data_IF_982688224800
#
_entry.id   IF_982688224800
#
_cell.length_a   1.000
_cell.length_b   1.000
_cell.length_c   1.000
_cell.angle_alpha   90.00
_cell.angle_beta   90.00
_cell.angle_gamma   90.00
#
_symmetry.space_group_name_H-M   'P 1'
#
loop_
_entity.id
_entity.type
_entity.pdbx_description
1 polymer ?
#
# COMPACT_ATOMS: atom_id res chain seq x y z
N UNK A 1 -2.69 -0.26 20.24
CA UNK A 1 -2.43 -1.64 20.58
C UNK A 1 -1.08 -1.91 20.18
N UNK A 2 -0.39 -2.30 20.99
CA UNK A 2 1.60 -2.37 21.08
C UNK A 2 1.82 -3.55 20.26
N UNK A 3 1.92 -3.26 19.22
CA UNK A 3 2.86 -4.33 18.08
C UNK A 3 4.19 -5.05 18.46
N UNK A 4 4.00 -6.02 18.89
CA UNK A 4 5.64 -6.88 19.08
C UNK A 4 6.21 -6.95 18.33
N UNK A 5 7.37 -5.80 18.02
CA UNK A 5 8.78 -6.06 17.25
C UNK A 5 9.11 -6.84 18.17
N UNK A 6 9.20 -8.14 17.82
CA UNK A 6 9.84 -9.44 17.97
C UNK A 6 11.45 -9.15 17.25
N UNK A 7 12.09 -9.18 18.42
CA UNK A 7 13.49 -9.15 17.67
C UNK A 7 13.73 -10.20 16.66
N UNK A 8 14.59 -9.93 15.60
CA UNK A 8 14.92 -11.04 14.54
C UNK A 8 16.08 -11.07 15.30
N UNK A 9 16.68 -12.19 15.09
CA UNK A 9 18.09 -12.47 15.62
C UNK A 9 19.40 -11.62 14.93
N UNK A 10 19.41 -10.38 15.69
CA UNK A 10 20.53 -9.93 15.11
C UNK A 10 21.79 -10.26 15.62
N UNK A 11 21.80 -11.34 14.73
CA UNK A 11 23.69 -12.22 14.59
C UNK A 11 24.73 -11.21 14.63
N UNK A 12 25.16 -10.47 15.83
CA UNK A 12 26.19 -9.98 15.87
C UNK A 12 27.10 -11.23 15.56
N UNK A 13 27.85 -11.12 14.34
CA UNK A 13 28.81 -11.93 13.67
C UNK A 13 29.83 -12.28 14.82
N UNK A 14 30.10 -12.85 15.89
CA UNK A 14 30.97 -13.01 17.06
C UNK A 14 31.19 -13.57 17.22
N UNK A 15 30.91 -14.85 16.93
CA UNK A 15 30.95 -16.58 16.56
C UNK A 15 31.05 -17.59 15.62
N UNK A 16 32.13 -18.24 15.27
CA UNK A 16 32.08 -19.13 13.88
C UNK A 16 31.02 -19.96 14.02
N UNK A 17 29.95 -19.94 13.06
CA UNK A 17 29.09 -21.13 12.66
C UNK A 17 29.38 -21.29 11.73
N UNK A 18 29.73 -23.00 12.25
CA UNK A 18 30.48 -24.21 11.65
C UNK A 18 29.18 -24.56 10.42
N UNK A 19 29.63 -24.08 9.13
CA UNK A 19 28.98 -24.53 7.86
C UNK A 19 29.16 -26.02 7.58
N UNK A 20 27.63 -26.78 7.91
CA UNK A 20 27.38 -28.03 7.57
C UNK A 20 26.16 -28.01 6.92
N UNK A 21 25.43 -28.28 5.52
CA UNK A 21 25.45 -28.72 4.80
C UNK A 21 24.50 -28.14 3.41
N UNK A 22 24.51 -28.64 2.43
CA UNK A 22 24.31 -28.73 0.89
C UNK A 22 23.34 -27.62 0.54
N UNK A 23 22.82 -26.92 1.57
CA UNK A 23 21.24 -25.91 1.41
C UNK A 23 21.55 -24.76 0.39
N UNK A 24 20.94 -24.79 -0.51
CA UNK A 24 20.79 -22.79 -1.17
C UNK A 24 20.57 -21.75 0.26
N UNK A 25 21.34 -20.91 0.22
CA UNK A 25 21.28 -19.67 1.13
C UNK A 25 20.32 -18.44 0.45
N UNK A 26 19.54 -17.75 0.76
CA UNK A 26 19.21 -16.59 0.46
C UNK A 26 19.21 -15.31 1.24
N UNK A 27 19.88 -14.30 0.94
CA UNK A 27 20.47 -13.18 1.43
C UNK A 27 19.47 -12.13 0.86
N UNK A 28 19.04 -11.38 1.78
CA UNK A 28 18.21 -10.15 1.83
C UNK A 28 18.94 -8.81 2.76
N UNK A 29 19.09 -8.08 1.88
CA UNK A 29 20.38 -6.78 2.26
C UNK A 29 19.08 -5.75 1.66
N UNK A 30 18.95 -4.68 2.81
CA UNK A 30 18.12 -3.52 3.28
C UNK A 30 16.76 -3.53 2.64
N UNK A 31 16.08 -4.63 2.91
CA UNK A 31 14.63 -5.23 2.31
C UNK A 31 13.59 -4.26 3.37
N UNK A 32 14.15 -4.98 4.82
CA UNK A 32 12.69 -4.78 6.25
C UNK A 32 12.23 -3.14 6.36
N UNK A 33 13.22 -2.65 5.82
CA UNK A 33 12.84 -1.12 5.87
C UNK A 33 11.72 -0.58 4.33
N UNK A 34 11.79 -1.68 3.50
CA UNK A 34 11.23 -1.15 2.50
C UNK A 34 9.71 -1.78 2.09
N UNK A 35 9.50 -3.06 2.60
CA UNK A 35 8.84 -3.86 2.54
C UNK A 35 7.21 -3.43 2.96
N UNK A 36 5.88 -3.14 2.30
CA UNK A 36 4.93 -3.04 3.01
C UNK A 36 4.63 -4.05 4.18
N UNK A 37 3.57 -3.69 5.32
CA UNK A 37 2.72 -4.58 6.33
C UNK A 37 2.70 -5.90 5.66
N UNK A 38 1.85 -6.27 4.37
CA UNK A 38 1.80 -7.33 3.71
C UNK A 38 2.93 -8.36 3.47
N UNK A 39 3.59 -7.84 2.78
CA UNK A 39 5.30 -8.57 2.53
C UNK A 39 6.02 -8.56 3.43
N UNK A 40 6.11 -7.95 4.47
CA UNK A 40 6.74 -8.32 5.98
C UNK A 40 6.27 -9.25 6.34
N UNK A 41 4.74 -9.74 6.50
CA UNK A 41 4.17 -10.53 7.44
C UNK A 41 4.48 -11.92 6.48
N UNK A 42 4.33 -12.03 5.12
CA UNK A 42 4.92 -12.99 4.26
C UNK A 42 6.08 -13.51 4.15
N UNK A 43 7.10 -12.60 4.80
CA UNK A 43 8.79 -12.82 5.13
C UNK A 43 9.19 -13.59 6.22
N UNK A 44 7.78 -12.98 7.12
CA UNK A 44 8.07 -13.55 8.89
C UNK A 44 7.74 -15.35 8.62
N UNK A 45 6.66 -15.31 7.69
CA UNK A 45 6.36 -16.84 7.28
C UNK A 45 7.40 -17.50 6.61
N UNK A 46 7.93 -17.45 5.82
CA UNK A 46 8.98 -17.91 4.82
C UNK A 46 9.91 -18.20 5.69
N UNK A 47 10.73 -17.02 6.61
CA UNK A 47 11.89 -16.91 7.79
C UNK A 47 11.49 -18.63 8.95
N UNK A 48 10.11 -18.72 9.25
CA UNK A 48 9.79 -19.44 9.96
C UNK A 48 9.50 -20.85 8.96
N UNK A 49 9.27 -21.07 8.01
CA UNK A 49 9.64 -22.30 7.40
C UNK A 49 10.81 -22.59 6.40
N UNK A 50 11.54 -21.75 6.06
CA UNK A 50 12.64 -21.99 5.96
C UNK A 50 14.02 -22.19 6.61
N UNK A 51 13.78 -22.44 8.59
CA UNK A 51 14.99 -22.55 9.63
C UNK A 51 15.87 -21.41 8.99
N UNK A 52 17.26 -21.35 9.15
CA UNK A 52 18.02 -20.56 9.09
C UNK A 52 19.05 -20.39 7.16
N UNK A 53 17.76 -20.76 5.94
CA UNK A 53 18.16 -20.64 4.97
C UNK A 53 18.23 -19.15 4.87
N UNK A 54 17.14 -18.60 5.24
CA UNK A 54 16.89 -16.88 4.92
C UNK A 54 17.82 -16.16 5.99
N UNK A 55 18.75 -15.29 5.56
CA UNK A 55 19.46 -14.54 5.87
C UNK A 55 19.54 -13.29 5.70
N UNK A 56 19.35 -12.18 6.56
CA UNK A 56 19.24 -10.82 6.49
C UNK A 56 20.16 -9.94 7.30
N UNK A 57 20.80 -9.15 6.43
CA UNK A 57 22.09 -8.72 6.34
C UNK A 57 22.08 -6.97 6.44
N UNK A 58 22.46 -6.50 7.77
CA UNK A 58 22.61 -4.99 7.21
C UNK A 58 23.76 -4.14 6.07
N UNK A 59 23.75 -3.59 5.58
CA UNK A 59 24.48 -2.74 4.62
C UNK A 59 26.28 -3.02 4.87
N UNK A 60 26.67 -2.77 6.18
CA UNK A 60 28.01 -3.43 6.59
C UNK A 60 28.99 -4.43 6.67
N UNK A 61 27.80 -5.34 6.63
CA UNK A 61 28.25 -6.87 6.71
C UNK A 61 29.23 -7.34 6.22
N UNK A 62 30.02 -8.15 6.72
CA UNK A 62 31.48 -8.06 5.61
C UNK A 62 31.15 -9.60 5.33
N UNK A 63 30.51 -9.46 3.97
CA UNK A 63 30.61 -10.75 3.12
C UNK A 63 31.25 -11.63 2.47
N UNK A 64 32.33 -11.23 3.12
CA UNK A 64 33.45 -12.33 2.38
C UNK A 64 33.44 -13.73 3.35
N UNK A 65 32.51 -13.64 4.22
CA UNK A 65 32.44 -14.75 5.32
C UNK A 65 31.54 -15.81 5.08
N UNK A 66 30.11 -15.55 3.78
CA UNK A 66 29.58 -16.34 3.06
C UNK A 66 30.24 -17.30 2.45
N UNK A 67 29.73 -18.76 2.31
CA UNK A 67 30.30 -19.87 0.93
C UNK A 67 29.49 -18.91 -0.14
N UNK A 68 30.51 -18.76 -1.06
CA UNK A 68 30.43 -18.52 -2.63
C UNK A 68 28.94 -19.32 -3.27
N UNK A 69 28.74 -20.81 -3.07
CA UNK A 69 28.67 -21.26 -3.60
C UNK A 69 27.07 -21.66 -2.69
N UNK A 70 25.88 -21.53 -3.86
CA UNK A 70 24.53 -21.58 -4.12
C UNK A 70 24.12 -20.26 -2.88
N UNK A 71 24.19 -18.98 -3.39
CA UNK A 71 23.74 -17.82 -2.65
C UNK A 71 23.00 -17.48 -3.54
N UNK A 72 21.41 -16.71 -3.23
CA UNK A 72 20.64 -16.44 -4.00
C UNK A 72 20.59 -14.93 -2.75
N UNK A 73 20.73 -13.71 -3.66
CA UNK A 73 20.32 -12.20 -3.51
C UNK A 73 19.40 -11.39 -3.65
N UNK A 74 18.46 -10.80 -2.34
CA UNK A 74 17.13 -10.43 -2.63
C UNK A 74 17.99 -8.91 -2.10
N UNK A 75 17.84 -7.54 -2.86
CA UNK A 75 18.39 -6.58 -2.61
C UNK A 75 17.65 -5.29 -3.27
N UNK A 76 17.36 -3.70 -2.47
CA UNK A 76 17.18 -2.72 -2.80
C UNK A 76 17.91 -2.30 -4.17
N UNK A 77 17.51 -1.53 -5.15
CA UNK A 77 17.92 -1.07 -6.53
C UNK A 77 19.04 -0.19 -6.05
N UNK A 78 19.10 0.89 -5.00
CA UNK A 78 20.35 1.36 -4.48
C UNK A 78 21.91 0.46 -4.33
N UNK A 79 21.74 -0.54 -4.02
CA UNK A 79 22.81 -1.57 -3.23
C UNK A 79 22.90 -2.66 -4.29
N UNK A 80 22.23 -3.12 -5.75
CA UNK A 80 22.50 -3.87 -6.56
C UNK A 80 23.51 -3.86 -7.27
N UNK A 81 24.06 -2.93 -7.64
CA UNK A 81 25.38 -2.58 -8.40
C UNK A 81 26.28 -2.49 -7.68
N UNK A 82 26.70 -2.67 -6.41
CA UNK A 82 27.66 -2.80 -5.76
C UNK A 82 27.88 -4.51 -5.31
N UNK A 83 26.90 -5.11 -5.82
CA UNK A 83 26.95 -6.80 -5.71
C UNK A 83 26.89 -8.16 -6.34
N UNK A 84 27.31 -7.06 -8.02
CA UNK A 84 26.82 -7.95 -9.12
C UNK A 84 27.61 -9.05 -9.30
N UNK A 85 28.78 -9.44 -8.58
CA UNK A 85 29.78 -10.11 -8.71
C UNK A 85 30.08 -11.11 -8.18
N UNK A 86 29.38 -11.06 -7.13
CA UNK A 86 29.16 -11.95 -5.63
C UNK A 86 28.11 -13.43 -5.66
N UNK A 87 27.45 -13.18 -6.13
CA UNK A 87 25.89 -13.76 -6.21
C UNK A 87 25.39 -15.07 -7.59
N UNK A 88 25.14 -15.37 -7.69
CA UNK A 88 24.90 -16.52 -8.35
C UNK A 88 23.34 -16.31 -9.15
N UNK A 89 22.24 -15.62 -8.55
CA UNK A 89 21.44 -14.87 -8.85
C UNK A 89 20.92 -13.43 -7.85
N UNK A 90 20.44 -12.90 -8.66
CA UNK A 90 20.16 -11.86 -7.74
C UNK A 90 18.50 -11.08 -8.18
N UNK A 91 17.83 -10.68 -7.22
CA UNK A 91 16.52 -10.04 -7.45
C UNK A 91 16.44 -9.08 -6.90
N UNK A 92 15.83 -7.88 -7.32
CA UNK A 92 16.03 -6.48 -7.16
C UNK A 92 14.79 -5.92 -6.99
N UNK A 93 14.65 -4.72 -5.72
CA UNK A 93 13.75 -3.90 -5.50
C UNK A 93 13.44 -2.68 -6.28
N UNK A 94 12.72 -2.51 -6.92
CA UNK A 94 13.46 -1.25 -8.07
C UNK A 94 12.71 0.14 -7.71
N UNK A 95 12.70 0.95 -7.47
CA UNK A 95 12.59 1.99 -7.76
C UNK A 95 12.09 3.01 -8.52
N UNK A 96 12.90 2.56 -9.58
CA UNK A 96 12.78 3.57 -11.29
C UNK A 96 11.55 2.41 -11.64
N UNK A 97 10.72 2.86 -12.19
CA UNK A 97 9.65 2.35 -12.96
C UNK A 97 10.12 2.31 -14.38
N UNK A 98 10.69 2.78 -15.12
CA UNK A 98 11.57 1.98 -16.24
C UNK A 98 12.35 0.64 -15.98
N UNK A 99 12.83 0.36 -15.05
CA UNK A 99 13.68 -0.62 -14.95
C UNK A 99 12.73 -2.16 -14.47
N UNK A 100 11.70 -1.70 -14.08
CA UNK A 100 11.03 -2.92 -13.97
C UNK A 100 10.95 -3.85 -14.61
N UNK A 101 11.14 -5.00 -15.09
CA UNK A 101 11.10 -6.25 -15.82
C UNK A 101 10.07 -7.33 -15.15
N UNK A 102 9.86 -7.74 -13.69
CA UNK A 102 9.10 -8.39 -13.00
C UNK A 102 9.32 -10.29 -13.39
N UNK A 103 11.10 -9.74 -13.58
CA UNK A 103 11.75 -11.29 -13.67
C UNK A 103 13.23 -11.42 -12.61
N UNK A 104 13.51 -10.15 -12.46
CA UNK A 104 14.83 -9.85 -11.60
C UNK A 104 14.62 -8.48 -11.12
N UNK A 105 13.57 -7.48 -11.56
CA UNK A 105 13.53 -6.31 -10.95
C UNK A 105 12.02 -6.10 -10.83
N UNK A 106 11.79 -5.49 -9.32
CA UNK A 106 10.34 -5.84 -8.99
C UNK A 106 9.78 -4.07 -8.48
N UNK A 107 9.10 -3.73 -9.15
CA UNK A 107 8.55 -2.48 -8.26
C UNK A 107 7.50 -2.16 -6.93
N UNK A 108 7.27 -3.52 -6.42
CA UNK A 108 6.94 -4.12 -5.03
C UNK A 108 7.27 -5.06 -4.76
N UNK A 109 7.01 -4.90 -2.97
CA UNK A 109 7.19 -5.65 -1.85
C UNK A 109 6.71 -7.52 -2.27
N UNK A 110 6.07 -7.32 -2.61
CA UNK A 110 4.83 -8.07 -2.47
C UNK A 110 5.61 -9.59 -4.29
N UNK A 111 5.33 -9.17 -4.63
CA UNK A 111 6.18 -10.11 -6.06
C UNK A 111 7.26 -10.10 -5.93
N UNK A 112 8.89 -9.13 -5.07
CA UNK A 112 10.04 -9.43 -4.82
C UNK A 112 9.57 -11.16 -3.45
N UNK A 113 8.58 -11.08 -2.76
CA UNK A 113 8.36 -11.86 -1.42
C UNK A 113 8.15 -13.07 -2.44
N UNK A 114 7.06 -12.95 -3.48
CA UNK A 114 6.68 -14.31 -4.12
C UNK A 114 7.96 -14.74 -5.16
N UNK A 115 8.44 -14.33 -5.45
CA UNK A 115 9.92 -14.35 -6.41
C UNK A 115 10.70 -15.55 -5.46
N UNK A 116 10.87 -14.36 -3.97
CA UNK A 116 11.60 -15.46 -2.75
C UNK A 116 11.32 -16.90 -2.61
N UNK A 117 9.75 -16.90 -2.57
CA UNK A 117 9.10 -18.00 -1.88
C UNK A 117 9.31 -18.99 -3.22
N UNK A 118 9.44 -18.68 -4.83
CA UNK A 118 9.41 -19.59 -5.64
C UNK A 118 10.51 -20.10 -5.51
N UNK A 119 11.55 -19.37 -5.48
CA UNK A 119 13.28 -19.67 -5.43
C UNK A 119 13.24 -20.63 -4.05
N UNK A 120 12.89 -21.04 -2.71
CA UNK A 120 13.14 -21.58 -1.62
C UNK A 120 12.03 -23.06 -2.10
N UNK A 121 10.79 -22.54 -3.12
CA UNK A 121 10.02 -23.64 -3.59
C UNK A 121 11.25 -24.91 -4.67
N UNK A 122 11.60 -23.74 -5.52
CA UNK A 122 12.53 -24.65 -6.37
C UNK A 122 13.65 -25.73 -6.01
N UNK A 123 14.22 -24.95 -4.82
CA UNK A 123 15.57 -25.51 -3.74
C UNK A 123 15.12 -27.10 -3.47
N UNK A 124 13.88 -26.98 -2.62
CA UNK A 124 13.47 -27.79 -2.02
C UNK A 124 12.95 -29.08 -2.60
N UNK A 125 12.13 -28.27 -3.96
CA UNK A 125 12.06 -29.58 -5.14
C UNK A 125 13.05 -30.17 -5.44
N UNK A 126 14.23 -29.71 -6.02
CA UNK A 126 15.73 -30.07 -6.45
C UNK A 126 16.26 -31.15 -5.54
N UNK A 127 16.55 -30.50 -3.95
CA UNK A 127 17.18 -31.46 -2.82
C UNK A 127 16.02 -32.80 -2.26
N UNK A 128 14.41 -32.66 -2.71
CA UNK A 128 13.73 -33.54 -2.75
C UNK A 128 13.93 -34.80 -4.05
N UNK A 129 14.38 -34.32 -5.14
CA UNK A 129 14.77 -35.22 -6.26
C UNK A 129 16.47 -35.84 -5.86
N UNK A 130 16.90 -35.29 -5.23
CA UNK A 130 18.46 -35.59 -5.05
C UNK A 130 18.41 -36.82 -4.10
N UNK A 131 17.29 -36.47 -2.96
CA UNK A 131 17.17 -37.63 -2.01
C UNK A 131 16.74 -38.89 -2.49
N UNK A 132 16.09 -38.37 -3.26
CA UNK A 132 15.21 -39.51 -4.18
C UNK A 132 16.34 -40.81 -5.08
N UNK A 133 16.75 -40.08 -5.73
CA UNK A 133 18.17 -40.61 -6.28
C UNK A 133 19.03 -41.24 -5.78
N UNK A 134 19.57 -41.01 -4.63
CA UNK A 134 19.79 -41.29 -3.35
C UNK A 134 19.32 -42.60 -2.37
N UNK A 135 18.06 -42.88 -2.62
CA UNK A 135 17.29 -43.82 -2.05
C UNK A 135 16.67 -43.51 -0.81
N UNK A 136 17.00 -42.18 -0.30
CA UNK A 136 16.50 -41.40 0.82
C UNK A 136 15.08 -41.00 0.66
N UNK A 137 13.91 -41.92 1.11
CA UNK A 137 12.82 -41.58 0.91
C UNK A 137 11.96 -40.56 2.03
N UNK A 138 12.55 -40.69 3.09
CA UNK A 138 11.96 -40.30 3.95
C UNK A 138 12.31 -38.33 4.10
N UNK A 139 13.37 -38.36 4.18
CA UNK A 139 13.76 -36.78 3.38
C UNK A 139 13.45 -35.99 2.48
N UNK A 140 13.48 -36.81 1.04
CA UNK A 140 12.80 -36.88 -0.39
C UNK A 140 11.20 -36.01 0.30
N UNK A 141 11.05 -37.05 0.93
CA UNK A 141 8.78 -36.79 1.21
C UNK A 141 9.02 -35.07 2.06
N UNK A 142 9.82 -35.67 3.40
CA UNK A 142 10.24 -33.86 3.84
C UNK A 142 10.29 -32.66 3.27
N UNK A 143 11.30 -32.84 2.42
CA UNK A 143 11.79 -31.45 1.48
C UNK A 143 10.20 -31.24 1.05
N UNK A 144 9.61 -32.04 -0.52
CA UNK A 144 8.39 -31.92 -0.61
C UNK A 144 7.30 -31.24 0.01
N UNK A 145 7.15 -31.65 1.09
CA UNK A 145 5.87 -31.30 1.94
C UNK A 145 6.39 -29.99 2.23
N UNK A 146 7.74 -29.46 2.68
CA UNK A 146 8.73 -28.09 3.03
C UNK A 146 7.97 -27.30 1.71
N UNK A 147 8.05 -28.10 0.79
CA UNK A 147 7.72 -26.85 -0.82
C UNK A 147 6.30 -26.33 -0.83
N UNK A 148 5.54 -27.80 -0.62
CA UNK A 148 4.00 -27.60 -0.52
C UNK A 148 3.21 -26.56 0.11
N UNK A 149 4.16 -26.55 1.63
CA UNK A 149 3.28 -25.54 2.87
C UNK A 149 4.14 -24.18 2.20
N UNK A 150 4.70 -23.99 1.91
CA UNK A 150 5.31 -22.29 1.42
C UNK A 150 4.24 -21.44 0.43
N UNK A 151 3.91 -22.08 -0.48
CA UNK A 151 2.61 -20.83 -1.44
C UNK A 151 1.06 -21.11 -0.19
N UNK A 152 0.97 -22.22 0.57
CA UNK A 152 -0.20 -22.73 1.54
C UNK A 152 -0.21 -21.42 2.19
N UNK A 153 0.81 -21.29 3.11
CA UNK A 153 0.94 -20.42 3.98
C UNK A 153 0.49 -18.67 3.61
N UNK A 154 2.00 -18.61 2.42
CA UNK A 154 1.89 -17.19 1.71
C UNK A 154 0.46 -16.96 1.42
N UNK A 155 -0.45 -17.83 1.04
CA UNK A 155 -1.81 -17.47 0.51
C UNK A 155 -2.89 -17.38 1.59
N UNK A 156 -2.79 -17.94 2.72
CA UNK A 156 -3.50 -17.84 4.20
C UNK A 156 -2.78 -15.82 4.82
N UNK A 157 -2.09 -15.76 4.43
CA UNK A 157 -1.77 -14.63 5.12
C UNK A 157 -1.99 -13.25 4.03
N UNK A 158 -1.87 -13.77 2.97
CA UNK A 158 -2.28 -12.79 1.87
C UNK A 158 -4.42 -12.69 2.03
N UNK A 159 -4.61 -13.80 1.89
CA UNK A 159 -6.68 -13.90 2.73
C UNK A 159 -6.38 -12.84 4.00
N UNK A 160 -5.87 -13.18 5.04
CA UNK A 160 -5.69 -12.50 6.39
C UNK A 160 -5.76 -11.34 6.28
N UNK A 161 -4.48 -11.03 5.57
CA UNK A 161 -3.97 -9.37 5.97
C UNK A 161 -4.77 -8.75 4.52
N UNK A 162 -5.30 -8.88 3.70
CA UNK A 162 -6.39 -8.65 2.73
C UNK A 162 -7.53 -8.81 3.05
N UNK A 163 -7.89 -9.74 3.82
CA UNK A 163 -9.32 -9.58 4.46
C UNK A 163 -9.35 -8.89 5.63
N UNK A 164 -8.62 -8.48 6.07
CA UNK A 164 -8.28 -7.20 7.29
C UNK A 164 -7.78 -6.45 6.89
N UNK A 165 -7.68 -6.05 5.71
CA UNK A 165 -7.88 -4.33 4.59
C UNK A 165 -9.39 -4.02 4.33
N UNK A 166 -9.76 -5.55 3.72
CA UNK A 166 -10.78 -5.98 3.01
C UNK A 166 -12.22 -5.13 4.34
N UNK A 167 -11.70 -5.65 5.52
CA UNK A 167 -12.85 -6.09 7.07
C UNK A 167 -12.64 -4.39 7.40
N UNK A 168 -11.52 -3.63 7.53
CA UNK A 168 -11.50 -2.24 8.08
C UNK A 168 -12.45 -1.59 6.67
N UNK A 169 -12.47 -2.18 5.44
CA UNK A 169 -13.21 -0.92 4.06
C UNK A 169 -14.60 -1.76 4.59
N UNK A 170 -15.24 -2.94 5.21
CA UNK A 170 -16.48 -3.36 4.88
C UNK A 170 -17.15 -3.30 6.06
N UNK A 171 -16.38 -3.19 7.32
CA UNK A 171 -16.93 -3.00 8.88
C UNK A 171 -17.18 -1.21 8.95
N UNK A 172 -16.86 -0.40 8.81
CA UNK A 172 -17.53 1.03 8.16
C UNK A 172 -17.38 1.31 6.56
N UNK A 173 -18.60 2.00 5.70
CA UNK A 173 -18.52 1.92 5.09
C UNK A 173 -17.51 3.64 5.09
N UNK A 174 -16.36 3.85 3.84
CA UNK A 174 -15.73 4.99 3.26
C UNK A 174 -16.12 6.05 3.70
N UNK A 175 -15.69 6.59 4.76
CA UNK A 175 -16.20 7.85 5.10
C UNK A 175 -15.78 9.21 4.19
N UNK A 176 -16.77 9.88 3.64
CA UNK A 176 -16.94 11.03 2.24
C UNK A 176 -17.24 12.30 3.65
N UNK A 177 -15.95 13.03 3.31
CA UNK A 177 -16.01 14.40 4.08
C UNK A 177 -15.41 15.34 2.96
N UNK A 178 -16.69 16.45 2.97
CA UNK A 178 -16.16 17.52 2.48
C UNK A 178 -15.80 18.78 3.31
N UNK A 179 -14.47 19.29 2.97
CA UNK A 179 -13.61 19.89 3.45
C UNK A 179 -13.24 21.30 2.66
N UNK A 180 -13.56 22.29 3.38
CA UNK A 180 -13.79 23.66 2.63
C UNK A 180 -12.31 24.56 3.89
N UNK A 181 -11.63 25.06 2.32
CA UNK A 181 -10.27 25.98 3.23
C UNK A 181 -10.67 27.62 2.55
N UNK A 182 -11.15 28.26 3.68
CA UNK A 182 -11.82 29.50 3.22
C UNK A 182 -10.77 30.47 4.06
N UNK A 183 -10.32 31.78 2.99
CA UNK A 183 -9.40 33.16 2.68
C UNK A 183 -10.01 34.09 3.71
N UNK A 184 -9.50 34.19 4.77
CA UNK A 184 -9.77 35.42 5.74
C UNK A 184 -10.08 36.91 4.68
N UNK A 185 -10.23 37.10 3.40
CA UNK A 185 -10.53 38.16 2.98
C UNK A 185 -11.88 37.84 2.23
N UNK A 186 -12.49 36.70 1.96
CA UNK A 186 -14.35 36.47 1.52
C UNK A 186 -14.67 36.23 2.76
N UNK A 187 -16.10 36.23 2.90
CA UNK A 187 -16.81 36.30 4.06
C UNK A 187 -17.83 35.33 3.20
N UNK A 188 -17.78 34.49 2.83
CA UNK A 188 -18.59 33.71 2.40
C UNK A 188 -19.49 32.45 3.12
N UNK A 189 -19.80 32.99 4.25
CA UNK A 189 -20.57 32.46 5.92
C UNK A 189 -21.56 31.72 5.14
N UNK A 190 -22.74 32.57 4.41
CA UNK A 190 -23.95 31.79 3.95
C UNK A 190 -23.59 30.25 3.23
N UNK A 191 -22.50 30.75 2.18
CA UNK A 191 -22.21 30.07 0.75
C UNK A 191 -22.18 28.26 1.63
N UNK A 192 -21.20 28.46 2.50
CA UNK A 192 -20.55 27.52 3.65
C UNK A 192 -21.53 26.72 3.62
N UNK A 193 -22.41 27.62 4.72
CA UNK A 193 -24.15 26.88 5.40
C UNK A 193 -24.49 25.89 4.59
N UNK A 194 -24.80 26.75 3.22
CA UNK A 194 -25.95 26.67 2.38
C UNK A 194 -25.46 25.02 1.89
N UNK A 195 -23.91 24.92 1.87
CA UNK A 195 -23.22 23.41 1.05
C UNK A 195 -23.56 22.58 2.11
N UNK A 196 -22.94 23.01 3.21
CA UNK A 196 -23.06 22.24 4.60
C UNK A 196 -24.05 21.51 5.06
N UNK A 197 -25.58 22.48 4.85
CA UNK A 197 -26.90 21.77 4.96
C UNK A 197 -27.41 20.71 3.86
N UNK A 198 -27.11 21.52 2.36
CA UNK A 198 -27.15 20.41 1.53
C UNK A 198 -26.77 19.21 0.99
N UNK A 199 -26.00 19.25 1.28
CA UNK A 199 -25.04 17.84 1.60
C UNK A 199 -24.87 16.96 2.60
N UNK A 200 -25.34 17.60 3.59
CA UNK A 200 -25.45 17.05 4.90
C UNK A 200 -25.93 15.47 5.13
N UNK A 201 -26.60 14.96 4.30
CA UNK A 201 -27.42 13.66 3.83
C UNK A 201 -26.39 12.89 4.15
N UNK A 202 -25.67 13.51 2.89
CA UNK A 202 -25.14 12.15 2.05
C UNK A 202 -23.43 12.11 2.25
N UNK A 203 -23.01 13.63 3.02
CA UNK A 203 -20.90 13.05 3.30
C UNK A 203 -21.61 12.94 4.93
N UNK A 204 -20.23 12.36 5.64
CA UNK A 204 -20.22 12.23 6.91
C UNK A 204 -19.66 13.45 7.64
N UNK A 205 -19.44 14.16 7.15
CA UNK A 205 -18.58 15.51 7.74
C UNK A 205 -18.50 17.11 7.20
N UNK A 206 -18.71 17.56 7.46
CA UNK A 206 -18.12 19.12 6.73
C UNK A 206 -17.20 19.52 7.69
N UNK A 207 -15.92 20.24 6.98
CA UNK A 207 -14.70 20.62 8.31
C UNK A 207 -14.21 22.24 6.93
N UNK A 208 -14.34 23.40 8.24
CA UNK A 208 -13.98 24.55 7.74
C UNK A 208 -12.76 25.11 8.52
N UNK A 209 -11.71 25.60 7.40
CA UNK A 209 -10.50 25.67 7.79
C UNK A 209 -10.16 27.14 7.36
N UNK A 210 -9.39 27.88 8.29
CA UNK A 210 -8.95 28.83 7.89
C UNK A 210 -7.19 29.49 7.16
N UNK A 211 -7.00 28.34 7.75
CA UNK A 211 -5.24 27.58 7.31
C UNK A 211 -5.40 26.63 6.63
N UNK A 212 -4.54 26.55 5.40
CA UNK A 212 -4.44 25.43 4.98
C UNK A 212 -3.39 24.75 5.03
N UNK A 213 -2.51 24.87 6.09
CA UNK A 213 -1.25 24.32 6.47
C UNK A 213 -1.96 23.50 7.90
N UNK A 214 -2.54 23.84 8.56
CA UNK A 214 -3.55 23.19 9.51
C UNK A 214 -4.88 21.81 8.80
N UNK A 215 -5.11 22.63 7.85
CA UNK A 215 -5.95 21.85 6.88
C UNK A 215 -5.15 20.47 6.43
N UNK A 216 -4.01 20.30 5.66
CA UNK A 216 -3.02 20.06 5.64
C UNK A 216 -2.72 18.75 6.50
N UNK A 217 -2.17 19.14 7.50
CA UNK A 217 -2.23 18.20 8.74
C UNK A 217 -2.88 17.39 8.90
N UNK A 218 -3.96 17.82 9.44
CA UNK A 218 -5.45 17.28 9.43
C UNK A 218 -5.87 16.35 8.30
N UNK A 219 -5.50 16.46 7.41
CA UNK A 219 -5.83 15.41 6.09
C UNK A 219 -4.87 14.18 6.03
N UNK A 220 -3.22 14.18 6.52
CA UNK A 220 -2.25 13.32 6.97
C UNK A 220 -2.60 12.54 7.74
N UNK A 221 -3.63 13.42 8.91
CA UNK A 221 -3.82 12.21 10.11
C UNK A 221 -4.83 11.91 9.74
N UNK A 222 -5.54 11.70 9.00
CA UNK A 222 -6.99 11.25 8.50
C UNK A 222 -6.81 9.73 8.77
N UNK A 223 -7.29 9.09 8.53
CA UNK A 223 -7.57 7.63 7.38
C UNK A 223 -7.56 7.45 6.42
N UNK A 224 -6.55 6.86 5.94
CA UNK A 224 -6.21 5.95 4.61
C UNK A 224 -8.01 6.31 3.87
N UNK A 225 -8.38 5.54 4.50
CA UNK A 225 -9.79 4.91 3.64
C UNK A 225 -10.95 6.33 3.78
N UNK A 226 -10.49 7.44 4.50
CA UNK A 226 -11.16 8.64 3.96
C UNK A 226 -11.36 9.06 3.01
N UNK A 227 -12.09 9.62 1.99
CA UNK A 227 -12.88 10.40 0.86
C UNK A 227 -12.86 11.73 1.13
N UNK A 228 -12.14 12.43 0.34
CA UNK A 228 -12.12 13.96 0.71
C UNK A 228 -11.99 15.02 -0.34
N UNK A 229 -13.57 15.33 -0.72
CA UNK A 229 -13.49 16.33 -1.20
C UNK A 229 -13.49 17.99 -0.63
N UNK A 230 -12.43 18.60 -1.46
CA UNK A 230 -12.12 19.49 -1.24
C UNK A 230 -12.39 21.24 -1.62
N UNK A 231 -12.68 22.29 -1.17
CA UNK A 231 -13.51 23.31 -1.92
C UNK A 231 -12.14 24.49 -0.95
N UNK A 232 -11.74 24.62 -2.04
CA UNK A 232 -10.43 25.72 -2.10
C UNK A 232 -10.88 27.27 -2.28
N UNK A 233 -10.82 28.75 -1.78
CA UNK A 233 -11.00 29.69 -1.73
C UNK A 233 -10.46 30.15 -3.00
N UNK A 234 -11.00 31.03 -3.94
CA UNK A 234 -9.58 31.15 -5.48
C UNK A 234 -8.80 31.88 -4.83
N UNK A 235 -8.80 32.91 -3.61
CA UNK A 235 -7.75 33.70 -2.89
C UNK A 235 -6.45 33.03 -3.05
N UNK A 236 -6.32 31.53 -2.66
CA UNK A 236 -5.21 30.64 -2.39
C UNK A 236 -4.34 30.68 -3.76
N UNK A 237 -3.29 30.49 -3.64
CA UNK A 237 -2.44 30.24 -4.64
C UNK A 237 -2.49 29.10 -5.19
N UNK A 238 -2.10 28.73 -6.43
CA UNK A 238 -1.69 27.59 -7.13
C UNK A 238 -0.85 26.55 -6.18
N UNK A 239 -0.13 27.23 -5.72
CA UNK A 239 0.82 26.00 -4.74
C UNK A 239 0.40 25.18 -3.98
N UNK A 240 -0.68 25.81 -3.66
CA UNK A 240 -1.24 25.06 -2.36
C UNK A 240 -2.67 24.21 -2.70
N UNK A 241 -3.04 24.32 -3.62
CA UNK A 241 -4.05 23.60 -4.94
C UNK A 241 -2.81 22.42 -5.47
N UNK A 242 -1.92 22.41 -6.06
CA UNK A 242 -1.25 21.32 -6.22
C UNK A 242 -0.63 20.51 -4.83
N UNK A 243 -0.02 21.26 -3.84
CA UNK A 243 -0.04 20.27 -2.39
C UNK A 243 -0.70 19.28 -2.05
N UNK A 244 -2.34 20.22 -2.49
CA UNK A 244 -3.39 18.79 -1.43
C UNK A 244 -4.00 17.70 -2.67
N UNK A 245 -3.84 18.37 -3.81
CA UNK A 245 -4.17 17.52 -5.56
C UNK A 245 -2.87 16.02 -5.44
N UNK A 246 -1.86 16.18 -4.70
CA UNK A 246 -1.01 15.05 -4.22
C UNK A 246 -1.15 14.22 -3.16
N UNK A 247 -2.55 14.47 -2.34
CA UNK A 247 -2.63 13.72 -1.13
C UNK A 247 -3.58 12.53 -2.13
N UNK A 248 -3.42 11.21 -1.59
CA UNK A 248 -3.95 10.14 -2.35
C UNK A 248 -5.41 9.80 -1.33
N UNK A 249 -5.86 10.77 -0.68
CA UNK A 249 -6.96 10.90 0.35
C UNK A 249 -7.83 11.68 -0.46
N UNK A 250 -7.40 12.74 -1.08
CA UNK A 250 -7.94 13.77 -1.42
C UNK A 250 -8.74 13.16 -3.16
N UNK A 251 -9.95 13.09 -3.40
CA UNK A 251 -10.39 13.09 -4.56
C UNK A 251 -10.75 14.05 -5.76
N UNK A 252 -11.09 14.96 -4.86
CA UNK A 252 -11.24 16.46 -5.86
C UNK A 252 -10.09 17.77 -5.04
N UNK A 253 -9.87 18.52 -5.93
CA UNK A 253 -10.09 19.69 -5.30
C UNK A 253 -10.43 20.86 -6.50
N UNK A 254 -11.62 21.35 -5.63
CA UNK A 254 -12.14 22.79 -6.57
C UNK A 254 -12.07 24.16 -6.28
N UNK A 255 -11.95 24.97 -6.73
CA UNK A 255 -11.44 26.35 -7.06
C UNK A 255 -12.62 27.06 -7.00
N UNK A 256 -13.04 28.11 -5.54
CA UNK A 256 -14.22 28.91 -5.50
C UNK A 256 -13.81 30.10 -5.33
N UNK A 257 -14.75 30.90 -6.35
CA UNK A 257 -14.78 32.46 -6.00
C UNK A 257 -14.56 33.05 -6.48
N UNK A 258 -14.15 34.63 -6.67
CA UNK A 258 -14.55 35.27 -7.76
C UNK A 258 -13.43 35.38 -8.94
N UNK A 259 -13.26 35.35 -10.19
CA UNK A 259 -12.66 35.12 -11.45
C UNK A 259 -11.60 36.59 -11.24
N UNK A 260 -10.49 36.10 -11.14
CA UNK A 260 -9.58 37.18 -11.14
C UNK A 260 -8.57 37.09 -12.30
N UNK A 261 -8.77 35.93 -12.99
CA UNK A 261 -8.04 35.50 -14.66
C UNK A 261 -8.86 34.87 -15.94
N UNK A 262 -8.35 35.45 -16.76
CA UNK A 262 -9.26 34.08 -17.81
C UNK A 262 -8.69 32.92 -18.26
N UNK A 263 -8.41 32.15 -17.43
CA UNK A 263 -7.30 31.08 -17.81
C UNK A 263 -7.28 30.10 -16.86
N UNK A 264 -8.45 30.33 -15.60
CA UNK A 264 -8.47 29.82 -14.85
C UNK A 264 -10.04 28.81 -14.23
N UNK A 265 -9.81 27.55 -14.45
CA UNK A 265 -11.18 26.83 -13.92
C UNK A 265 -11.58 27.12 -12.48
N UNK A 266 -12.22 28.42 -12.44
CA UNK A 266 -13.09 28.82 -10.92
C UNK A 266 -14.30 28.68 -11.35
N UNK A 267 -14.97 27.92 -9.97
CA UNK A 267 -16.05 28.33 -9.91
C UNK A 267 -16.73 29.51 -9.03
N UNK A 268 -17.76 30.14 -9.37
CA UNK A 268 -17.92 31.42 -9.02
C UNK A 268 -19.37 31.67 -8.44
N UNK A 269 -19.96 30.89 -8.54
CA UNK A 269 -21.32 31.06 -8.31
C UNK A 269 -21.93 29.33 -7.72
N UNK A 270 -22.87 29.72 -6.55
CA UNK A 270 -23.43 28.51 -6.03
C UNK A 270 -23.71 27.57 -6.65
N UNK A 271 -24.62 28.14 -7.80
CA UNK A 271 -25.42 26.32 -8.56
C UNK A 271 -24.65 25.95 -9.22
N UNK A 272 -23.34 26.54 -9.79
CA UNK A 272 -22.20 25.52 -10.39
C UNK A 272 -21.66 24.69 -9.36
N UNK A 273 -20.80 25.21 -8.26
CA UNK A 273 -20.65 24.18 -7.29
C UNK A 273 -20.98 22.97 -6.95
N UNK A 274 -22.54 23.39 -6.55
CA UNK A 274 -23.14 22.28 -5.92
C UNK A 274 -23.66 21.04 -7.33
N UNK A 275 -23.93 21.83 -8.95
CA UNK A 275 -23.84 20.88 -9.85
C UNK A 275 -22.19 20.28 -9.78
N UNK A 276 -21.21 21.14 -9.59
CA UNK A 276 -19.95 19.93 -9.82
C UNK A 276 -19.58 19.10 -8.78
N UNK A 277 -19.86 19.71 -7.53
CA UNK A 277 -20.22 18.50 -6.34
C UNK A 277 -20.77 17.19 -6.08
N UNK A 278 -21.87 17.45 -6.61
CA UNK A 278 -23.12 16.53 -6.79
C UNK A 278 -22.35 15.25 -8.11
N UNK A 279 -22.18 15.81 -9.29
CA UNK A 279 -21.57 15.19 -10.15
C UNK A 279 -20.09 14.50 -9.75
N UNK A 280 -19.62 14.73 -8.63
CA UNK A 280 -18.25 14.49 -8.34
C UNK A 280 -18.59 13.41 -7.40
N UNK A 281 -19.56 13.77 -6.31
CA UNK A 281 -19.81 12.86 -5.35
C UNK A 281 -21.12 11.57 -5.80
N UNK A 282 -21.62 11.82 -7.12
CA UNK A 282 -22.52 10.78 -7.69
C UNK A 282 -21.73 9.81 -8.42
N UNK A 283 -20.62 9.69 -8.87
CA UNK A 283 -19.92 9.18 -9.75
C UNK A 283 -18.85 8.15 -8.40
N UNK A 284 -18.42 9.02 -7.71
CA UNK A 284 -17.60 8.06 -6.48
C UNK A 284 -18.69 7.06 -5.84
N UNK A 285 -20.14 7.98 -5.32
CA UNK A 285 -20.82 6.69 -4.33
C UNK A 285 -21.50 5.34 -5.51
N UNK A 286 -21.67 5.90 -7.23
CA UNK A 286 -21.75 4.76 -7.74
C UNK A 286 -20.34 3.57 -7.91
N UNK A 287 -19.11 4.44 -8.17
CA UNK A 287 -17.82 3.48 -8.03
C UNK A 287 -18.21 3.16 -6.82
N UNK A 288 -18.28 3.43 -5.77
CA UNK A 288 -18.05 2.75 -4.41
C UNK A 288 -19.13 1.29 -4.62
N UNK A 289 -20.64 1.61 -4.29
CA UNK A 289 -21.37 0.59 -5.10
C UNK A 289 -20.76 -0.38 -5.34
N UNK A 290 -20.50 -0.56 -6.86
CA UNK A 290 -20.12 -1.21 -7.75
C UNK A 290 -19.14 -2.00 -6.97
N UNK A 291 -17.72 -1.43 -6.44
CA UNK A 291 -17.04 -2.06 -5.87
C UNK A 291 -17.52 -2.93 -4.62
N UNK A 292 -18.31 -2.63 -3.65
CA UNK A 292 -18.68 -3.30 -3.15
C UNK A 292 -20.14 -4.31 -3.34
N UNK A 293 -20.49 -4.37 -4.21
CA UNK A 293 -21.06 -5.39 -5.08
C UNK A 293 -20.28 -6.58 -5.37
N UNK A 294 -19.45 -6.19 -5.97
CA UNK A 294 -18.27 -7.26 -6.53
C UNK A 294 -17.66 -7.80 -5.44
N UNK A 295 -17.33 -7.46 -4.55
CA UNK A 295 -17.46 -8.02 -2.78
C UNK A 295 -18.43 -8.58 -2.31
N UNK A 296 -19.53 -8.32 -2.84
CA UNK A 296 -20.73 -9.52 -2.30
C UNK A 296 -20.93 -9.06 -0.84
N UNK A 297 -20.86 -7.45 -0.76
CA UNK A 297 -21.33 -6.94 0.68
C UNK A 297 -22.46 -6.02 -0.17
N UNK A 298 -23.47 -6.45 -0.12
CA UNK A 298 -25.02 -6.19 -0.34
C UNK A 298 -24.90 -4.79 0.61
N UNK A 299 -25.11 -5.46 1.76
CA UNK A 299 -25.80 -3.90 2.51
C UNK A 299 -24.88 -2.75 2.39
N UNK A 300 -23.16 -2.49 2.16
CA UNK A 300 -22.65 -1.52 2.40
C UNK A 300 -23.08 -1.13 0.67
N UNK A 301 -22.90 -1.73 -0.39
CA UNK A 301 -23.23 -1.86 -1.42
C UNK A 301 -24.67 -0.53 -1.73
N UNK A 302 -25.80 -1.17 -1.23
CA UNK A 302 -27.00 -0.43 -0.95
C UNK A 302 -27.16 0.96 -0.21
N UNK A 303 -26.11 1.54 0.78
CA UNK A 303 -26.23 1.92 1.36
C UNK A 303 -25.69 3.27 0.12
N UNK A 304 -24.25 2.84 0.11
CA UNK A 304 -23.66 3.60 -1.47
C UNK A 304 -24.69 4.18 -2.62
N UNK A 305 -25.56 3.44 -3.27
CA UNK A 305 -26.89 3.52 -4.37
C UNK A 305 -27.85 4.85 -3.58
N UNK A 306 -28.32 4.27 -2.25
CA UNK A 306 -28.87 5.33 -1.75
C UNK A 306 -28.43 6.18 -1.57
N UNK A 307 -27.16 6.97 -1.34
CA UNK A 307 -26.17 8.39 -1.20
C UNK A 307 -26.25 9.12 -2.68
N UNK A 308 -26.40 7.71 -3.74
CA UNK A 308 -25.56 8.18 -5.06
C UNK A 308 -27.37 8.73 -5.60
N UNK A 309 -28.66 7.88 -4.96
CA UNK A 309 -29.97 8.68 -5.86
C UNK A 309 -30.13 10.03 -4.71
N UNK A 310 -30.27 9.73 -3.81
CA UNK A 310 -29.98 10.77 -3.21
C UNK A 310 -29.53 12.33 -3.79
N UNK A 311 -28.46 12.19 -3.93
CA UNK A 311 -28.02 13.17 -4.99
C UNK A 311 -28.74 13.58 -6.37
N UNK A 312 -29.09 12.18 -7.12
CA UNK A 312 -29.49 12.65 -8.09
C UNK A 312 -31.30 12.82 -8.03
N UNK A 313 -31.44 13.52 -6.73
CA UNK A 313 -33.19 13.77 -6.44
C UNK A 313 -32.62 15.39 -5.79
N UNK A 314 -31.44 16.04 -5.84
CA UNK A 314 -31.15 17.18 -5.29
C UNK A 314 -31.51 18.11 -6.40
N UNK A 315 -32.24 19.22 -6.04
CA UNK A 315 -32.93 20.60 -6.80
C UNK A 315 -31.09 21.86 -6.35
N UNK A 316 -31.14 22.14 -7.95
CA UNK A 316 -30.25 23.11 -7.32
C UNK A 316 -30.47 24.46 -8.09
#
# INVERSE_FOLDING_TARGET
>A
MKFLIRNYQKIHLNSPIVINSTTTQFVLIDLSTRLNELASAMLEVLCSLTEDSIIELEMNSNLNKLSKENLVLFVSSEFALTMKEQFGKIFILENDKSKIDNEKRFGNGEDLIYSLADEIYRCYMKESKEYLQNGDLINAKLKEEKANEIHHELKKIYKSISSLQTQISISNPPLTKLIWIKSKIQINHIEIEKIENHFSEVISSFLVFNDPLICHQRILDNEIQTKIFLIIDSNYDESIINDFQKLSNVKIVIRYGQISSENETIIDNYDDLCFHLTHELLTHYNQLGSFYSSKQDAKTAKDMYIKAQLLCQMDF
#
